data_IF_259588067635
#
_entry.id   IF_259588067635
#
_cell.length_a   1.000
_cell.length_b   1.000
_cell.length_c   1.000
_cell.angle_alpha   90.00
_cell.angle_beta   90.00
_cell.angle_gamma   90.00
#
_symmetry.space_group_name_H-M   'P 1'
#
loop_
_entity.id
_entity.type
_entity.pdbx_description
1 polymer ?
#
# COMPACT_ATOMS: atom_id res chain seq x y z
N UNK A 1 -4.78 -8.41 7.89
CA UNK A 1 -5.32 -7.77 6.02
C UNK A 1 -5.63 -8.52 5.29
N UNK A 2 -6.02 -8.40 4.15
CA UNK A 2 -6.78 -9.32 2.97
C UNK A 2 -5.49 -9.75 2.28
N UNK A 3 -4.86 -10.80 2.54
CA UNK A 3 -3.20 -10.61 1.95
C UNK A 3 -3.92 -11.61 1.07
N UNK A 4 -3.41 -10.98 -0.01
CA UNK A 4 -2.97 -11.76 -1.28
C UNK A 4 -1.91 -11.99 -1.69
N UNK A 5 -1.65 -13.24 -2.23
CA UNK A 5 0.09 -13.66 -2.76
C UNK A 5 0.37 -12.80 -4.06
N UNK A 6 1.55 -13.50 -4.44
CA UNK A 6 2.82 -12.59 -5.54
C UNK A 6 1.76 -12.94 -6.48
N UNK A 7 0.76 -13.89 -7.03
CA UNK A 7 0.45 -14.17 -8.70
C UNK A 7 -1.49 -14.06 -8.85
N UNK A 8 -1.77 -14.40 -7.29
CA UNK A 8 -3.41 -13.82 -6.83
C UNK A 8 -4.28 -12.81 -7.41
N UNK A 9 -4.98 -12.81 -8.26
CA UNK A 9 -5.65 -11.35 -8.96
C UNK A 9 -7.01 -11.72 -8.20
N UNK A 10 -7.63 -10.58 -7.40
CA UNK A 10 -8.84 -10.36 -7.63
C UNK A 10 -9.54 -8.98 -8.53
N UNK A 11 -10.71 -9.65 -8.71
CA UNK A 11 -11.74 -8.60 -9.61
C UNK A 11 -11.37 -7.33 -8.30
N UNK A 12 -11.91 -5.65 -9.09
CA UNK A 12 -11.87 -4.77 -8.43
C UNK A 12 -12.83 -4.70 -7.55
N UNK A 13 -14.13 -5.24 -7.24
CA UNK A 13 -14.77 -5.56 -6.35
C UNK A 13 -15.13 -7.38 -5.87
N UNK A 14 -14.14 -7.58 -4.46
CA UNK A 14 -14.63 -8.81 -4.34
C UNK A 14 -15.16 -9.08 -2.36
N UNK A 15 -14.99 -10.27 -2.30
CA UNK A 15 -15.58 -10.36 -0.75
C UNK A 15 -14.28 -10.27 0.20
N UNK A 16 -14.60 -9.82 1.06
CA UNK A 16 -13.63 -10.02 2.32
C UNK A 16 -13.38 -11.69 2.78
N UNK A 17 -12.32 -12.63 2.85
CA UNK A 17 -12.11 -13.61 2.80
C UNK A 17 -11.83 -13.83 4.36
N UNK A 18 -11.27 -13.08 5.04
CA UNK A 18 -11.38 -13.53 6.64
C UNK A 18 -11.60 -12.13 7.06
N UNK A 19 -12.47 -11.95 8.79
CA UNK A 19 -12.42 -11.39 9.32
C UNK A 19 -11.60 -10.28 9.61
N UNK A 20 -11.94 -9.21 10.70
CA UNK A 20 -10.79 -8.10 11.02
C UNK A 20 -9.61 -8.71 12.30
N UNK A 21 -8.31 -8.38 12.01
CA UNK A 21 -7.88 -9.02 12.84
C UNK A 21 -6.74 -8.40 13.73
N UNK A 22 -7.55 -7.18 13.77
CA UNK A 22 -7.39 -5.64 14.73
C UNK A 22 -8.16 -4.68 14.45
N UNK A 23 -7.99 -3.93 15.55
CA UNK A 23 -8.99 -2.63 15.82
C UNK A 23 -8.98 -1.91 14.48
N UNK A 24 -7.63 -1.29 14.12
CA UNK A 24 -7.17 -1.04 13.16
C UNK A 24 -8.21 -1.33 11.59
N UNK A 25 -8.02 -2.43 11.18
CA UNK A 25 -8.92 -3.39 10.46
C UNK A 25 -9.96 -3.09 11.09
N UNK A 26 -11.11 -3.09 11.47
CA UNK A 26 -12.57 -2.88 12.26
C UNK A 26 -12.50 -1.67 11.52
N UNK A 27 -11.36 -0.38 12.20
CA UNK A 27 -12.16 0.85 11.64
C UNK A 27 -12.06 1.06 10.36
N UNK A 28 -11.18 0.67 9.77
CA UNK A 28 -11.57 0.69 8.24
C UNK A 28 -11.99 0.12 7.53
N UNK A 29 -12.28 -1.06 8.07
CA UNK A 29 -13.98 -2.01 7.39
C UNK A 29 -15.31 -1.56 7.91
N UNK A 30 -15.10 -0.52 9.22
CA UNK A 30 -16.37 0.00 9.69
C UNK A 30 -18.16 -0.20 8.98
N UNK A 31 -18.23 1.11 7.54
CA UNK A 31 -18.97 0.79 6.82
C UNK A 31 -18.87 0.35 5.58
N UNK A 32 -17.58 -1.08 5.13
CA UNK A 32 -17.42 -1.20 4.00
C UNK A 32 -18.51 -2.75 3.91
N UNK A 33 -19.19 -3.04 3.00
CA UNK A 33 -19.53 -4.20 2.72
C UNK A 33 -18.60 -5.26 1.49
N UNK A 34 -17.78 -4.75 0.72
CA UNK A 34 -16.72 -5.31 -0.12
C UNK A 34 -14.99 -4.83 0.10
N UNK A 35 -14.74 -5.05 -0.77
CA UNK A 35 -13.08 -5.16 -0.72
C UNK A 35 -12.74 -4.60 -1.93
N UNK A 36 -12.82 -3.27 -2.34
CA UNK A 36 -12.21 -2.08 -3.47
C UNK A 36 -10.70 -2.06 -3.67
N UNK A 37 -10.84 -2.03 -5.04
CA UNK A 37 -9.40 -1.44 -4.94
C UNK A 37 -8.15 -2.05 -4.98
N UNK A 38 -8.46 -3.72 -4.44
CA UNK A 38 -7.39 -4.84 -4.00
C UNK A 38 -6.88 -5.65 -5.18
N UNK A 39 -6.88 -5.15 -6.45
CA UNK A 39 -6.27 -5.47 -8.06
C UNK A 39 -4.39 -5.84 -7.41
N UNK A 40 -4.17 -6.45 -7.41
CA UNK A 40 -2.92 -7.07 -7.71
C UNK A 40 -1.82 -6.24 -8.94
N UNK A 41 -0.25 -6.49 -8.38
CA UNK A 41 0.30 -6.41 -10.48
C UNK A 41 0.61 -7.09 -10.06
N UNK A 42 1.09 -8.18 -11.14
CA UNK A 42 1.41 -9.49 -11.87
C UNK A 42 2.74 -9.07 -12.18
N UNK A 43 3.94 -9.53 -11.56
CA UNK A 43 5.27 -9.83 -11.98
C UNK A 43 5.46 -10.39 -12.79
N UNK A 44 6.72 -10.57 -13.95
CA UNK A 44 7.60 -11.48 -14.35
C UNK A 44 7.97 -12.42 -13.42
N UNK A 45 8.25 -13.51 -13.68
CA UNK A 45 8.79 -14.95 -12.50
C UNK A 45 10.31 -14.24 -12.37
N UNK A 46 11.34 -13.52 -13.30
CA UNK A 46 12.14 -12.93 -13.10
C UNK A 46 12.26 -12.16 -12.09
N UNK A 47 11.12 -11.13 -12.12
CA UNK A 47 10.84 -9.87 -11.20
C UNK A 47 10.55 -10.23 -9.49
N UNK A 48 9.72 -11.16 -9.46
CA UNK A 48 9.42 -11.69 -8.15
C UNK A 48 10.83 -12.25 -7.92
N UNK A 49 11.55 -12.74 -8.09
CA UNK A 49 12.69 -13.74 -8.04
C UNK A 49 13.46 -12.87 -7.04
N UNK A 50 14.09 -11.99 -7.45
CA UNK A 50 14.92 -10.29 -7.63
C UNK A 50 14.08 -9.99 -6.32
N UNK A 51 12.55 -9.41 -6.15
CA UNK A 51 11.96 -9.10 -5.49
C UNK A 51 12.28 -10.15 -3.86
N UNK A 52 12.22 -11.14 -4.38
CA UNK A 52 12.25 -11.89 -2.75
C UNK A 52 13.55 -12.52 -2.48
N UNK A 53 14.81 -11.65 -2.98
CA UNK A 53 15.78 -11.34 -2.19
C UNK A 53 16.20 -10.03 -1.45
N UNK A 54 15.39 -8.84 -1.87
CA UNK A 54 15.24 -7.89 -0.95
C UNK A 54 14.63 -8.02 0.21
N UNK A 55 15.49 -8.01 1.54
CA UNK A 55 15.46 -8.24 2.85
C UNK A 55 13.93 -7.49 3.63
N UNK A 56 13.51 -7.51 4.26
CA UNK A 56 12.50 -6.74 5.29
C UNK A 56 12.95 -5.41 5.72
N UNK A 57 12.46 -4.80 4.92
CA UNK A 57 12.60 -3.21 5.27
C UNK A 57 14.60 -2.85 4.09
N UNK A 58 14.72 -3.86 3.69
CA UNK A 58 15.79 -3.47 2.77
C UNK A 58 15.81 -2.55 1.35
N UNK A 59 16.70 -2.75 0.98
CA UNK A 59 16.58 -2.00 -0.54
C UNK A 59 17.86 -3.08 -1.53
N UNK A 60 17.93 -2.19 -2.91
CA UNK A 60 18.91 -2.83 -3.84
C UNK A 60 20.28 -3.22 -3.22
N UNK A 61 20.81 -2.05 -2.73
CA UNK A 61 22.23 -2.58 -2.26
C UNK A 61 22.56 -3.65 -1.59
N UNK A 62 21.02 -4.95 -0.97
CA UNK A 62 21.03 -5.80 -0.25
C UNK A 62 21.06 -6.86 -1.23
N UNK A 63 20.87 -6.49 -2.57
CA UNK A 63 21.02 -7.30 -3.13
C UNK A 63 22.57 -8.00 -3.50
N UNK A 64 22.78 -9.33 -4.30
CA UNK A 64 23.78 -9.73 -4.88
C UNK A 64 24.57 -8.79 -5.96
N UNK A 65 25.61 -8.03 -6.30
CA UNK A 65 26.16 -7.32 -6.87
C UNK A 65 26.10 -7.14 -8.64
N UNK A 66 25.52 -8.89 -9.21
CA UNK A 66 25.00 -8.56 -10.45
C UNK A 66 23.84 -8.32 -10.59
N UNK A 67 23.00 -8.18 -9.69
CA UNK A 67 21.60 -7.89 -9.13
C UNK A 67 21.39 -6.12 -9.21
N UNK A 68 22.34 -5.42 -8.71
CA UNK A 68 22.42 -4.22 -8.55
C UNK A 68 22.03 -3.53 -9.39
N UNK A 69 23.12 -3.86 -10.68
CA UNK A 69 23.25 -2.97 -11.92
C UNK A 69 21.83 -2.95 -12.81
N UNK A 70 21.13 -4.05 -12.20
CA UNK A 70 19.74 -4.26 -13.28
C UNK A 70 19.01 -2.93 -13.71
N UNK A 71 18.88 -2.12 -13.04
CA UNK A 71 18.23 -0.44 -13.02
C UNK A 71 19.00 0.58 -12.45
N UNK A 72 19.19 1.20 -13.56
CA UNK A 72 19.58 2.24 -13.09
C UNK A 72 19.05 3.75 -12.35
N UNK A 73 17.68 3.13 -11.61
CA UNK A 73 17.07 4.20 -10.22
C UNK A 73 17.32 3.21 -9.16
N UNK A 74 18.28 4.15 -8.31
CA UNK A 74 18.51 3.72 -7.16
C UNK A 74 17.30 3.42 -6.08
N UNK A 75 16.17 4.30 -5.91
CA UNK A 75 15.16 4.23 -5.15
C UNK A 75 13.88 3.39 -5.52
N UNK A 76 14.31 2.45 -6.29
CA UNK A 76 13.29 1.70 -7.02
C UNK A 76 12.89 0.09 -6.40
N UNK A 77 14.02 -0.24 -5.25
CA UNK A 77 14.15 -1.25 -4.71
C UNK A 77 14.02 -1.32 -3.34
N UNK A 78 13.03 -0.89 -2.72
CA UNK A 78 12.98 -1.00 -1.56
C UNK A 78 11.76 -1.49 -0.75
N UNK A 79 11.64 -2.86 0.02
CA UNK A 79 10.89 -3.45 0.67
C UNK A 79 10.53 -2.52 1.75
N UNK A 80 8.61 -2.18 2.36
CA UNK A 80 8.79 -2.33 3.25
C UNK A 80 9.01 -2.90 4.54
N UNK A 81 9.30 -2.00 5.64
CA UNK A 81 9.74 -3.10 7.05
C UNK A 81 7.99 -3.37 7.87
N UNK A 82 8.04 -4.33 7.75
CA UNK A 82 7.23 -5.19 8.76
C UNK A 82 6.79 -4.71 10.35
N UNK A 83 7.87 -4.00 10.86
CA UNK A 83 8.12 -3.48 11.78
C UNK A 83 7.76 -2.03 12.34
N UNK A 84 8.24 -1.15 11.20
CA UNK A 84 8.32 -0.14 11.60
C UNK A 84 7.14 0.81 10.64
N UNK A 85 7.16 2.01 10.72
CA UNK A 85 6.13 2.89 10.04
C UNK A 85 6.75 2.71 8.20
N UNK A 86 5.86 2.63 7.48
CA UNK A 86 5.79 3.07 6.12
C UNK A 86 6.28 3.96 5.68
N UNK A 87 7.32 4.35 4.47
CA UNK A 87 7.94 5.02 3.90
C UNK A 87 6.94 6.38 2.96
N UNK A 88 6.74 7.26 2.85
CA UNK A 88 5.64 8.30 1.78
C UNK A 88 5.15 7.21 1.15
N UNK A 89 3.76 7.49 0.52
CA UNK A 89 3.33 6.44 -0.53
C UNK A 89 3.76 7.39 -1.54
N UNK A 90 4.48 6.66 -3.00
CA UNK A 90 4.42 7.87 -3.65
C UNK A 90 3.79 7.36 -5.05
N UNK A 91 3.30 8.94 -5.43
CA UNK A 91 2.52 9.32 -6.36
C UNK A 91 2.18 8.68 -7.69
N UNK A 92 2.44 7.43 -7.79
CA UNK A 92 2.41 6.56 -8.99
C UNK A 92 3.30 5.67 -9.08
N UNK A 93 4.52 5.92 -8.63
CA UNK A 93 6.14 5.01 -9.15
C UNK A 93 6.07 4.32 -8.07
N UNK A 94 5.50 3.10 -7.95
CA UNK A 94 5.44 1.57 -7.63
C UNK A 94 6.58 1.71 -7.19
N UNK A 95 7.78 2.42 -6.43
CA UNK A 95 8.76 2.39 -5.66
C UNK A 95 9.37 0.96 -4.79
N UNK A 96 8.14 0.89 -3.69
CA UNK A 96 8.33 0.14 -2.74
C UNK A 96 7.62 -1.11 -3.19
N UNK A 97 7.97 -2.06 -2.71
CA UNK A 97 7.40 -3.44 -2.20
C UNK A 97 6.86 -4.12 -1.10
N UNK A 98 5.66 -4.43 -1.35
CA UNK A 98 4.95 -4.68 0.06
C UNK A 98 6.21 -6.18 0.74
N UNK A 99 5.99 -5.45 2.09
CA UNK A 99 6.42 -6.47 3.50
C UNK A 99 6.53 -7.82 3.16
N UNK A 100 5.50 -8.65 2.83
CA UNK A 100 5.63 -9.87 2.91
C UNK A 100 5.79 -10.83 1.64
N UNK A 101 4.71 -9.67 0.61
CA UNK A 101 4.72 -10.50 -0.79
C UNK A 101 6.10 -9.34 -1.80
N UNK A 102 6.44 -10.90 -3.21
CA UNK A 102 7.10 -10.47 -3.90
C UNK A 102 6.31 -9.06 -5.11
N UNK A 103 5.68 -8.31 -4.54
CA UNK A 103 5.14 -7.37 -5.58
C UNK A 103 4.98 -6.14 -5.09
N UNK A 104 4.85 -5.18 -5.80
CA UNK A 104 4.14 -3.78 -5.23
C UNK A 104 2.41 -3.80 -4.40
N UNK A 105 2.20 -2.67 -3.32
CA UNK A 105 0.99 -3.01 -2.77
C UNK A 105 0.25 -2.70 -4.06
N UNK A 106 -0.96 -2.46 -3.62
CA UNK A 106 -2.70 -2.72 -4.22
C UNK A 106 -2.97 -1.41 -4.08
N UNK A 107 -3.14 -1.04 -4.47
CA UNK A 107 -4.09 0.43 -4.73
C UNK A 107 -4.73 0.65 -2.81
N UNK A 108 -5.47 -0.49 -1.97
CA UNK A 108 -6.44 -0.81 -1.70
C UNK A 108 -5.54 -0.39 -0.31
N UNK A 109 -4.16 -1.48 0.04
CA UNK A 109 -2.98 -1.46 0.82
C UNK A 109 -2.60 -0.29 0.98
N UNK A 110 -2.41 0.62 -0.51
CA UNK A 110 -1.16 1.62 -0.53
C UNK A 110 -2.60 2.78 0.61
N UNK A 111 -3.85 2.81 0.18
CA UNK A 111 -4.87 3.76 0.82
C UNK A 111 -5.45 3.60 2.54
N UNK A 112 -5.19 2.24 2.89
CA UNK A 112 -4.88 1.82 4.39
C UNK A 112 -3.80 2.20 4.96
N UNK A 113 -2.69 2.41 4.44
CA UNK A 113 -1.37 2.52 4.64
C UNK A 113 -1.66 4.54 5.25
N UNK A 114 -2.48 5.00 4.38
CA UNK A 114 -3.24 6.11 4.69
C UNK A 114 -4.32 6.20 5.18
N UNK A 115 -4.41 5.64 5.90
CA UNK A 115 -5.77 5.64 6.50
C UNK A 115 -7.20 6.00 6.27
N UNK A 116 -7.51 5.78 4.63
CA UNK A 116 -8.65 5.88 4.12
C UNK A 116 -9.49 4.46 4.10
N UNK A 117 -10.70 5.04 4.87
CA UNK A 117 -11.69 3.60 5.15
C UNK A 117 -11.86 3.07 3.47
N UNK A 118 -12.27 1.78 3.86
CA UNK A 118 -12.14 0.82 2.90
C UNK A 118 -13.81 0.97 2.05
N UNK A 119 -14.58 1.84 2.82
CA UNK A 119 -16.04 2.14 1.96
C UNK A 119 -15.31 3.73 0.80
N UNK A 120 -14.06 4.04 1.07
CA UNK A 120 -13.88 4.79 0.25
C UNK A 120 -13.25 4.37 -1.40
N UNK A 121 -14.14 4.49 -1.99
CA UNK A 121 -13.66 3.86 -3.21
C UNK A 121 -12.89 4.69 -4.60
N UNK A 122 -11.73 4.28 -5.09
CA UNK A 122 -10.68 5.40 -5.77
C UNK A 122 -10.92 4.59 -7.05
N UNK A 123 -11.76 5.68 -7.88
CA UNK A 123 -11.67 5.71 -9.02
C UNK A 123 -10.78 6.38 -10.46
N UNK A 124 -11.13 5.66 -11.41
CA UNK A 124 -10.13 5.74 -12.42
C UNK A 124 -9.33 4.41 -12.96
N UNK A 125 -8.02 4.72 -13.81
CA UNK A 125 -6.81 3.56 -13.89
C UNK A 125 -5.87 3.77 -13.14
N UNK A 126 -5.16 2.83 -12.72
CA UNK A 126 -4.10 2.24 -11.75
C UNK A 126 -3.65 2.86 -11.55
N UNK A 127 -2.80 3.80 -12.37
CA UNK A 127 -1.56 4.93 -11.71
C UNK A 127 -2.27 6.01 -11.62
N UNK A 128 -3.54 6.58 -12.02
CA UNK A 128 -4.25 7.59 -11.39
C UNK A 128 -4.94 7.41 -9.51
N UNK A 129 -5.47 6.04 -9.71
CA UNK A 129 -5.89 5.76 -8.34
C UNK A 129 -4.41 5.55 -7.46
N UNK A 130 -3.16 5.51 -7.66
CA UNK A 130 -2.03 5.53 -6.70
C UNK A 130 -1.82 6.65 -6.36
N UNK A 131 -1.89 7.61 -7.79
CA UNK A 131 -1.55 9.20 -7.68
C UNK A 131 -2.73 10.10 -6.57
N UNK A 132 -3.80 9.21 -6.47
CA UNK A 132 -4.73 9.64 -5.94
C UNK A 132 -4.55 9.51 -4.29
N UNK A 133 -4.20 8.39 -4.37
CA UNK A 133 -3.94 7.52 -2.92
C UNK A 133 -2.68 8.38 -2.26
N UNK A 134 -1.13 8.70 -3.36
CA UNK A 134 0.09 9.34 -2.54
C UNK A 134 -0.04 11.25 -2.17
N UNK A 135 -0.79 11.40 -3.28
CA UNK A 135 -1.64 13.14 -3.60
C UNK A 135 -2.17 13.53 -1.74
N UNK A 136 -2.73 12.19 -1.39
CA UNK A 136 -3.84 12.92 -0.43
C UNK A 136 -3.21 13.08 1.19
N UNK A 137 -4.26 13.88 1.60
CA UNK A 137 -3.78 13.59 3.09
C UNK A 137 -4.49 12.89 3.98
N UNK A 138 -3.96 11.99 4.67
CA UNK A 138 -4.36 10.80 5.73
C UNK A 138 -6.07 11.12 6.11
N UNK A 139 -6.64 10.94 6.05
CA UNK A 139 -8.06 10.95 6.45
C UNK A 139 -7.88 10.85 8.42
N UNK A 140 -7.29 10.27 8.56
CA UNK A 140 -7.39 10.41 10.24
C UNK A 140 -6.23 11.25 10.75
N UNK A 141 -5.30 11.88 10.04
CA UNK A 141 -4.63 13.10 9.97
C UNK A 141 -5.03 14.48 10.35
N UNK A 142 -5.85 14.43 9.26
CA UNK A 142 -6.78 15.05 8.45
C UNK A 142 -7.78 15.60 9.57
N UNK A 143 -8.54 14.57 10.21
CA UNK A 143 -9.72 14.30 11.23
C UNK A 143 -8.81 15.25 12.58
N UNK A 144 -7.90 14.72 12.78
CA UNK A 144 -7.13 15.23 14.20
C UNK A 144 -6.93 16.39 13.82
N UNK A 145 -6.47 16.86 12.94
CA UNK A 145 -5.89 18.82 12.52
C UNK A 145 -7.49 19.18 12.81
N UNK A 146 -8.12 19.03 12.53
CA UNK A 146 -9.57 19.76 12.34
C UNK A 146 -10.23 19.62 13.44
N UNK A 147 -10.24 18.74 14.37
CA UNK A 147 -10.82 18.92 16.00
C UNK A 147 -9.97 19.93 16.68
N UNK A 148 -8.75 19.82 16.40
CA UNK A 148 -8.04 20.73 17.07
C UNK A 148 -8.35 22.34 16.92
N UNK A 149 -8.58 22.73 15.35
CA UNK A 149 -9.27 23.92 14.78
C UNK A 149 -10.76 24.64 15.33
N UNK A 150 -11.37 23.12 15.27
CA UNK A 150 -12.54 23.34 15.72
C UNK A 150 -12.63 24.19 17.43
N UNK A 151 -11.60 23.84 18.35
CA UNK A 151 -11.78 23.78 19.55
C UNK A 151 -11.26 25.67 19.53
N UNK A 152 -10.51 26.06 18.92
CA UNK A 152 -10.10 27.63 18.65
C UNK A 152 -11.59 28.31 18.33
N UNK A 153 -12.40 27.67 17.19
CA UNK A 153 -13.18 28.41 16.51
C UNK A 153 -14.58 28.48 17.28
N UNK A 154 -14.71 27.60 18.67
CA UNK A 154 -15.98 27.76 19.47
C UNK A 154 -15.43 28.16 20.88
N UNK A 155 -14.30 28.88 20.83
CA UNK A 155 -14.38 29.67 22.37
C UNK A 155 -14.24 31.08 21.74
#
# INVERSE_FOLDING_TARGET
>A
MDFIGDTEILPEHSEYKIQPQSDYQKLMRKNATELLNHVATIHTQKTRDIISLVPDGGNYKDLPLDLQQTRKVHIAWTRMNSSKPCFTIDAGHNHHFHYRANRVPTVRESARLQSFPDDFEILGGKTSQLRQVGNAVPPLLAKAIALQIKKYLEK
#
